data_IF_100542327129
#
_entry.id   IF_100542327129
#
_cell.length_a   1.000
_cell.length_b   1.000
_cell.length_c   1.000
_cell.angle_alpha   90.00
_cell.angle_beta   90.00
_cell.angle_gamma   90.00
#
_symmetry.space_group_name_H-M   'P 1'
#
loop_
_entity.id
_entity.type
_entity.pdbx_description
1 polymer ?
#
# COMPACT_ATOMS: atom_id res chain seq x y z
N UNK A 1 45.49 -24.63 13.21
CA UNK A 1 46.23 -23.46 12.49
C UNK A 1 46.74 -23.80 11.03
N UNK A 2 46.46 -23.30 9.83
CA UNK A 2 45.84 -22.27 9.54
C UNK A 2 45.13 -22.61 8.28
N UNK A 3 43.98 -22.41 7.99
CA UNK A 3 43.16 -22.15 6.45
C UNK A 3 41.85 -21.67 6.52
N UNK A 4 41.77 -20.96 7.52
CA UNK A 4 40.65 -20.35 7.15
C UNK A 4 40.65 -18.56 6.30
N UNK A 5 40.48 -18.59 5.72
CA UNK A 5 40.37 -17.40 4.49
C UNK A 5 40.00 -17.88 2.90
N UNK A 6 38.82 -18.02 2.74
CA UNK A 6 38.14 -18.10 1.41
C UNK A 6 37.14 -17.38 1.05
N UNK A 7 36.85 -16.48 0.74
CA UNK A 7 35.71 -15.80 -0.06
C UNK A 7 34.60 -15.08 0.60
N UNK A 8 35.36 -14.06 1.64
CA UNK A 8 34.41 -12.69 2.27
C UNK A 8 34.66 -12.04 1.09
N UNK A 9 33.99 -12.25 0.00
CA UNK A 9 34.07 -11.36 -1.42
C UNK A 9 32.77 -11.73 -2.31
N UNK A 10 31.57 -12.24 -1.87
CA UNK A 10 30.79 -12.02 -2.85
C UNK A 10 30.12 -10.61 -2.36
N UNK A 11 30.80 -9.71 -3.39
CA UNK A 11 29.66 -8.65 -4.11
C UNK A 11 28.81 -8.08 -3.27
N UNK A 12 29.18 -6.98 -3.03
CA UNK A 12 28.33 -5.40 -2.19
C UNK A 12 27.44 -5.28 -3.68
N UNK A 13 26.83 -5.86 -4.09
CA UNK A 13 25.81 -5.36 -4.73
C UNK A 13 24.39 -5.78 -3.94
N UNK A 14 23.92 -4.60 -2.97
CA UNK A 14 22.92 -4.77 -2.73
C UNK A 14 22.08 -4.65 -3.95
N UNK A 15 21.22 -5.55 -4.28
CA UNK A 15 20.27 -5.62 -6.07
C UNK A 15 19.29 -4.89 -4.71
N UNK A 16 19.22 -3.55 -4.83
CA UNK A 16 17.37 -3.62 -4.37
C UNK A 16 16.68 -4.20 -4.94
N UNK A 17 16.46 -5.83 -4.47
CA UNK A 17 15.09 -6.39 -4.42
C UNK A 17 13.93 -5.12 -4.06
N UNK A 18 13.66 -4.17 -4.90
CA UNK A 18 12.84 -3.77 -4.45
C UNK A 18 11.43 -5.31 -4.39
N UNK A 19 11.54 -5.82 -3.24
CA UNK A 19 10.11 -6.45 -3.48
C UNK A 19 8.82 -5.60 -4.07
N UNK A 20 9.09 -6.32 -5.05
CA UNK A 20 7.73 -5.46 -6.00
C UNK A 20 5.90 -6.51 -5.13
N UNK A 21 5.87 -5.36 -3.99
CA UNK A 21 4.72 -5.88 -3.21
C UNK A 21 3.77 -5.75 -4.44
N UNK A 22 3.47 -6.64 -5.28
CA UNK A 22 2.09 -6.85 -6.05
C UNK A 22 0.82 -6.15 -5.29
N UNK A 23 0.10 -5.34 -5.67
CA UNK A 23 -1.47 -4.88 -5.59
C UNK A 23 -2.06 -6.05 -5.84
N UNK A 24 -2.68 -6.87 -4.98
CA UNK A 24 -4.20 -7.81 -5.69
C UNK A 24 -4.78 -7.06 -5.99
N UNK A 25 -5.39 -8.23 -7.15
CA UNK A 25 -6.09 -7.51 -8.07
C UNK A 25 -7.51 -6.95 -7.32
N UNK A 26 -7.68 -5.13 -7.25
CA UNK A 26 -8.54 -5.06 -6.94
C UNK A 26 -10.09 -4.50 -7.41
N UNK A 27 -11.13 -5.16 -7.05
CA UNK A 27 -12.34 -5.22 -7.72
C UNK A 27 -13.14 -3.88 -7.71
N UNK A 28 -12.54 -2.89 -8.37
CA UNK A 28 -13.42 -1.43 -8.89
C UNK A 28 -12.17 -0.54 -9.66
N UNK A 29 -12.90 0.89 -9.38
CA UNK A 29 -12.03 1.86 -9.96
C UNK A 29 -11.23 2.80 -8.90
N UNK A 30 -9.32 2.20 -8.83
CA UNK A 30 -8.38 2.70 -8.30
C UNK A 30 -8.72 4.61 -8.80
N UNK A 31 -9.42 4.92 -7.23
CA UNK A 31 -9.67 6.57 -7.79
C UNK A 31 -8.31 7.39 -6.84
N UNK A 32 -7.67 6.96 -6.29
CA UNK A 32 -6.45 7.23 -5.49
C UNK A 32 -5.23 6.44 -4.43
N UNK A 33 -4.01 6.72 -4.69
CA UNK A 33 -3.23 6.19 -3.49
C UNK A 33 -2.65 7.16 -2.19
N UNK A 34 -2.35 7.26 -1.26
CA UNK A 34 -2.09 8.37 -0.16
C UNK A 34 -1.96 6.95 1.22
N UNK A 35 -1.72 7.76 2.41
CA UNK A 35 -1.39 7.13 3.58
C UNK A 35 -2.84 7.78 4.74
N UNK A 36 -3.61 6.66 4.82
CA UNK A 36 -4.79 6.66 5.08
C UNK A 36 -5.37 6.90 6.09
N UNK A 37 -4.28 6.09 6.88
CA UNK A 37 -4.00 6.30 8.64
C UNK A 37 -3.02 6.12 9.23
N UNK A 38 -1.86 6.91 8.48
CA UNK A 38 -0.60 7.60 9.05
C UNK A 38 0.60 6.24 9.45
N UNK A 39 0.62 5.06 8.77
CA UNK A 39 1.22 4.03 8.63
C UNK A 39 2.87 3.87 8.25
N UNK A 40 2.66 5.20 7.24
CA UNK A 40 3.83 5.21 6.09
C UNK A 40 3.48 4.18 4.82
N UNK A 41 2.81 3.31 4.60
CA UNK A 41 2.28 2.97 3.94
C UNK A 41 1.22 3.18 2.91
N UNK A 42 1.60 2.71 1.51
CA UNK A 42 0.95 3.50 0.65
C UNK A 42 -0.54 2.75 0.67
N UNK A 43 -1.17 3.20 0.90
CA UNK A 43 -2.78 2.70 0.86
C UNK A 43 -3.78 3.21 -0.33
N UNK A 44 -4.45 2.41 -0.58
CA UNK A 44 -5.39 2.61 -1.99
C UNK A 44 -7.15 3.12 -1.69
N UNK A 45 -7.81 3.59 -2.50
CA UNK A 45 -9.09 4.54 -2.24
C UNK A 45 -9.60 3.76 -3.46
N UNK A 46 -10.68 2.79 -3.36
CA UNK A 46 -11.33 2.12 -4.37
C UNK A 46 -12.74 2.73 -4.77
N UNK A 47 -13.56 2.69 -5.95
CA UNK A 47 -14.90 2.96 -5.89
C UNK A 47 -15.79 1.24 -6.75
N UNK A 48 -16.60 1.32 -6.08
CA UNK A 48 -17.61 -0.38 -6.63
C UNK A 48 -18.86 0.06 -6.14
N UNK A 49 -19.21 0.08 -7.61
CA UNK A 49 -20.71 0.59 -7.45
C UNK A 49 -20.92 2.10 -6.78
N UNK A 50 -21.99 1.83 -5.65
CA UNK A 50 -22.03 2.56 -4.79
C UNK A 50 -21.02 3.40 -3.90
N UNK A 51 -19.66 2.95 -3.88
CA UNK A 51 -19.22 2.30 -2.60
C UNK A 51 -18.09 2.73 -3.04
N UNK A 52 -17.79 4.29 -2.18
CA UNK A 52 -15.79 4.42 -2.21
C UNK A 52 -15.20 3.46 -0.54
N UNK A 53 -14.35 3.37 -1.15
CA UNK A 53 -13.55 2.08 0.43
C UNK A 53 -12.15 2.40 0.35
N UNK A 54 -11.48 3.00 1.46
CA UNK A 54 -10.39 2.86 1.79
C UNK A 54 -9.67 1.52 2.21
N UNK A 55 -8.60 1.19 1.01
CA UNK A 55 -8.17 -0.35 1.28
C UNK A 55 -6.75 0.07 1.92
N UNK A 56 -6.64 -0.49 3.26
CA UNK A 56 -4.95 -0.34 3.99
C UNK A 56 -3.92 -1.23 3.59
N UNK A 57 -2.77 -0.81 3.26
CA UNK A 57 -1.74 -1.98 3.33
C UNK A 57 -1.04 -2.26 4.67
N UNK A 58 -1.42 -3.56 4.43
CA UNK A 58 -0.61 -4.38 5.55
C UNK A 58 0.71 -4.60 5.79
N UNK A 59 1.71 -4.16 6.47
CA UNK A 59 2.85 -4.47 6.91
C UNK A 59 3.07 -5.95 7.62
N UNK A 60 2.36 -6.36 7.72
CA UNK A 60 2.97 -8.07 8.38
C UNK A 60 3.82 -8.93 7.47
N UNK A 61 4.92 -8.75 8.22
CA UNK A 61 6.43 -9.46 7.67
C UNK A 61 6.58 -10.93 7.00
N UNK A 62 5.41 -11.01 7.40
CA UNK A 62 5.49 -12.50 6.76
C UNK A 62 4.73 -13.23 5.97
N UNK A 63 3.82 -12.02 5.28
CA UNK A 63 3.11 -11.76 3.80
C UNK A 63 3.97 -11.20 2.86
N UNK A 64 5.12 -10.79 3.00
CA UNK A 64 6.17 -10.62 1.73
C UNK A 64 6.56 -11.10 0.67
N UNK A 65 5.94 -12.79 1.06
CA UNK A 65 5.92 -13.36 0.05
C UNK A 65 4.31 -13.74 -0.51
N UNK A 66 3.65 -13.72 0.37
CA UNK A 66 2.37 -13.25 -0.05
C UNK A 66 1.80 -12.14 -1.04
N UNK A 67 0.48 -12.18 -1.76
CA UNK A 67 0.16 -11.39 -2.61
C UNK A 67 -0.25 -10.30 -1.48
N UNK A 68 0.07 -8.44 -1.86
CA UNK A 68 0.10 -7.83 -0.90
C UNK A 68 -1.51 -7.35 0.11
N UNK A 69 -1.61 -7.82 1.16
CA UNK A 69 -2.43 -8.11 2.31
C UNK A 69 -3.32 -6.96 2.35
N UNK A 70 -4.31 -6.32 1.75
CA UNK A 70 -5.00 -5.06 1.61
C UNK A 70 -6.25 -5.53 2.50
N UNK A 71 -6.36 -4.92 3.75
CA UNK A 71 -7.95 -4.81 4.57
C UNK A 71 -8.61 -3.24 4.38
N UNK A 72 -10.06 -3.73 4.28
CA UNK A 72 -11.06 -3.15 4.63
C UNK A 72 -10.73 -2.39 5.70
N UNK A 73 -10.22 -0.59 4.80
CA UNK A 73 -10.64 0.12 7.09
C UNK A 73 -12.01 0.82 7.15
N UNK A 74 -12.27 1.81 5.77
CA UNK A 74 -13.51 2.61 5.69
C UNK A 74 -14.23 2.48 4.25
N UNK A 75 -15.99 2.11 4.43
CA UNK A 75 -16.35 2.92 3.25
C UNK A 75 -17.47 3.59 3.27
N UNK A 76 -17.80 4.39 2.58
CA UNK A 76 -18.72 5.42 1.99
C UNK A 76 -19.80 5.21 1.10
N UNK A 77 -21.13 5.78 1.03
CA UNK A 77 -21.51 5.20 -0.17
C UNK A 77 -22.01 6.87 -0.71
N UNK A 78 -21.18 6.99 -1.95
CA UNK A 78 -20.87 8.16 -2.68
C UNK A 78 -22.16 8.15 -3.98
N UNK A 79 -23.32 7.28 -3.93
CA UNK A 79 -24.53 6.86 -5.00
C UNK A 79 -23.76 6.18 -6.38
N UNK A 80 -24.56 5.95 -7.34
CA UNK A 80 -24.47 5.53 -8.61
C UNK A 80 -23.72 5.64 -9.45
N UNK A 81 -23.18 7.13 -9.39
CA UNK A 81 -22.28 8.00 -10.24
C UNK A 81 -20.96 7.98 -10.29
N UNK A 82 -19.67 7.86 -11.14
CA UNK A 82 -18.65 7.80 -10.55
C UNK A 82 -18.20 9.23 -10.27
N UNK A 83 -17.56 9.24 -9.53
CA UNK A 83 -17.13 10.35 -8.51
C UNK A 83 -15.69 11.43 -9.03
N UNK A 84 -15.49 12.32 -8.77
CA UNK A 84 -14.14 12.65 -8.58
C UNK A 84 -13.06 12.77 -7.23
N UNK A 85 -12.24 12.60 -6.44
CA UNK A 85 -11.79 12.54 -5.31
C UNK A 85 -10.40 13.31 -5.27
N UNK A 86 -10.71 14.57 -4.35
CA UNK A 86 -9.53 15.59 -4.29
C UNK A 86 -9.10 14.80 -2.93
N UNK A 87 -7.35 14.64 -2.51
CA UNK A 87 -6.79 14.27 -1.28
C UNK A 87 -5.92 15.27 -0.35
N UNK A 88 -6.00 15.44 0.37
CA UNK A 88 -5.17 15.96 1.34
C UNK A 88 -5.08 16.15 2.63
N UNK A 89 -3.96 16.40 3.64
CA UNK A 89 -4.45 16.27 4.87
C UNK A 89 -5.39 17.62 5.13
N UNK A 90 -6.63 17.97 5.42
CA UNK A 90 -7.79 18.82 5.39
C UNK A 90 -7.83 19.05 6.98
N UNK A 91 -7.04 18.30 7.80
CA UNK A 91 -7.47 18.52 8.96
C UNK A 91 -6.25 18.67 10.32
N UNK A 92 -5.09 18.32 9.52
CA UNK A 92 -3.83 18.51 9.98
C UNK A 92 -3.25 17.65 10.94
N UNK A 93 -3.72 16.35 10.71
CA UNK A 93 -3.17 15.22 11.85
C UNK A 93 -2.95 14.25 11.19
N UNK A 94 -2.17 14.78 9.78
CA UNK A 94 -0.68 14.02 8.96
C UNK A 94 -1.26 12.32 8.70
N UNK A 95 -2.58 12.60 8.26
CA UNK A 95 -3.14 11.36 7.73
C UNK A 95 -3.73 12.20 6.86
N UNK A 96 -3.87 11.26 5.50
CA UNK A 96 -4.51 12.09 3.83
C UNK A 96 -6.44 11.72 3.75
N UNK A 97 -7.26 13.05 3.59
CA UNK A 97 -8.21 12.85 3.99
C UNK A 97 -9.23 13.31 2.52
N UNK A 98 -10.14 12.33 2.36
CA UNK A 98 -10.66 12.74 0.86
C UNK A 98 -11.61 13.49 0.65
N UNK A 99 -12.22 14.31 -0.10
CA UNK A 99 -12.83 15.58 -0.70
C UNK A 99 -13.71 15.11 -1.76
#
# INVERSE_FOLDING_TARGET
MTALRLLILFFVVRTSWCLVKKVPVQFGRVCAFGDFNGDSNTDILVQRGANLTVLLQDNELLNVLEEGVFKNFTTFRVGDETVECSLGDFNGDTKLDVL
#
